data_IF_674748793546
#
_entry.id   IF_674748793546
#
_cell.length_a   1.000
_cell.length_b   1.000
_cell.length_c   1.000
_cell.angle_alpha   90.00
_cell.angle_beta   90.00
_cell.angle_gamma   90.00
#
_symmetry.space_group_name_H-M   'P 1'
#
loop_
_entity.id
_entity.type
_entity.pdbx_description
1 polymer ?
#
# COMPACT_ATOMS: atom_id res chain seq x y z
N UNK A 1 48.06 16.81 9.77
CA UNK A 1 46.80 17.39 9.51
C UNK A 1 45.61 16.33 8.95
N UNK A 2 44.57 15.63 9.94
CA UNK A 2 43.72 14.52 9.54
C UNK A 2 42.47 15.40 8.85
N UNK A 3 42.54 14.89 8.06
CA UNK A 3 40.95 15.06 6.62
C UNK A 3 39.92 14.11 7.59
N UNK A 4 39.00 14.77 8.22
CA UNK A 4 37.70 14.17 8.81
C UNK A 4 37.21 13.98 7.11
N UNK A 5 36.62 12.59 6.52
CA UNK A 5 35.80 12.17 5.83
C UNK A 5 34.60 12.43 6.34
N UNK A 6 33.59 13.39 6.03
CA UNK A 6 31.85 13.43 5.74
C UNK A 6 31.60 12.38 5.36
N UNK A 7 30.99 11.26 5.99
CA UNK A 7 30.55 10.09 5.65
C UNK A 7 29.07 10.53 4.77
N UNK A 8 28.76 10.46 3.36
CA UNK A 8 27.39 10.95 2.87
C UNK A 8 26.19 9.90 3.64
N UNK A 9 25.47 10.38 4.33
CA UNK A 9 24.14 9.94 4.35
C UNK A 9 23.84 8.74 3.47
N UNK A 10 23.58 7.84 4.23
CA UNK A 10 22.97 6.48 2.91
C UNK A 10 21.99 6.73 2.85
N UNK A 11 21.81 6.69 1.18
CA UNK A 11 20.39 7.28 0.68
C UNK A 11 19.55 6.11 1.15
N UNK A 12 17.63 6.87 2.16
CA UNK A 12 16.87 6.02 2.40
C UNK A 12 16.44 4.30 1.37
N UNK A 13 16.69 3.27 1.82
CA UNK A 13 16.66 2.45 0.74
C UNK A 13 14.09 2.23 0.42
N UNK A 14 13.76 2.81 1.85
CA UNK A 14 12.37 2.84 1.60
C UNK A 14 12.16 4.23 2.07
N UNK A 15 11.00 4.57 0.76
CA UNK A 15 10.41 5.93 1.12
C UNK A 15 8.86 5.93 1.46
N UNK A 16 8.61 6.77 2.42
CA UNK A 16 7.00 6.20 2.79
C UNK A 16 6.64 8.10 2.99
N UNK A 17 5.51 8.28 2.23
CA UNK A 17 5.12 9.54 2.17
C UNK A 17 3.46 9.24 2.76
N UNK A 18 2.63 10.27 3.12
CA UNK A 18 1.12 10.85 3.51
C UNK A 18 0.51 12.14 2.67
N UNK A 19 0.40 11.78 2.16
CA UNK A 19 -0.46 12.70 1.21
C UNK A 19 -2.47 13.28 1.44
N UNK A 20 -2.98 14.24 1.89
CA UNK A 20 -1.65 15.29 2.55
C UNK A 20 -1.21 15.23 3.65
N UNK A 21 -0.10 15.40 4.40
CA UNK A 21 0.86 14.98 5.75
C UNK A 21 0.20 15.74 6.55
N UNK A 22 -1.18 15.60 6.81
CA UNK A 22 -1.76 16.52 8.25
C UNK A 22 -2.21 15.47 8.75
N UNK A 23 -1.81 15.76 10.33
CA UNK A 23 -2.61 15.26 11.56
C UNK A 23 -4.06 15.18 11.74
N UNK A 24 -4.73 13.83 11.84
CA UNK A 24 -6.12 13.36 12.29
C UNK A 24 -6.81 13.95 10.75
N UNK A 25 -5.83 13.92 9.60
CA UNK A 25 -6.75 14.31 8.23
C UNK A 25 -7.04 13.31 7.45
N UNK A 26 -7.75 13.08 6.44
CA UNK A 26 -7.85 11.99 5.26
C UNK A 26 -6.57 12.09 4.42
N UNK A 27 -5.68 10.51 4.46
CA UNK A 27 -4.49 10.57 3.91
C UNK A 27 -4.58 9.67 3.16
N UNK A 28 -3.70 10.05 2.09
CA UNK A 28 -3.31 8.54 0.95
C UNK A 28 -1.87 7.87 1.14
N UNK A 29 -1.57 6.80 1.57
CA UNK A 29 -0.59 6.54 2.12
C UNK A 29 0.91 6.01 0.78
N UNK A 30 1.71 6.49 0.30
CA UNK A 30 2.84 5.91 -0.72
C UNK A 30 3.61 5.10 -0.49
N UNK A 31 4.16 4.51 -0.59
CA UNK A 31 5.29 3.12 -0.16
C UNK A 31 6.39 3.28 -1.63
N UNK A 32 7.45 3.65 -1.37
CA UNK A 32 9.14 3.46 -2.18
C UNK A 32 9.84 2.32 -1.66
N UNK A 33 10.25 1.54 -2.85
CA UNK A 33 11.40 0.82 -2.24
C UNK A 33 12.37 0.72 -3.18
N UNK A 34 13.72 1.14 -3.03
CA UNK A 34 14.71 0.58 -4.37
C UNK A 34 15.88 -0.67 -3.88
N UNK A 35 15.57 -1.34 -4.67
CA UNK A 35 16.06 -2.82 -4.81
C UNK A 35 17.56 -2.40 -5.61
N UNK A 36 17.86 -1.52 -5.88
CA UNK A 36 19.06 -1.49 -6.37
C UNK A 36 20.18 -0.89 -5.25
N UNK A 37 19.42 -0.70 -4.09
CA UNK A 37 20.56 -0.47 -2.89
C UNK A 37 20.68 -1.52 -1.95
N UNK A 38 22.06 -1.74 -1.27
CA UNK A 38 22.34 -2.67 -0.61
C UNK A 38 21.27 -2.38 1.16
N UNK A 39 20.90 -3.29 1.71
CA UNK A 39 20.99 -4.81 1.72
C UNK A 39 20.42 -5.48 0.91
N UNK A 40 19.18 -4.92 -0.28
CA UNK A 40 18.27 -5.64 -1.17
C UNK A 40 18.62 -5.67 -2.46
N UNK A 41 19.95 -5.20 -2.51
CA UNK A 41 20.23 -5.20 -4.30
C UNK A 41 20.37 -6.97 -4.00
N UNK A 42 20.18 -7.81 -5.28
CA UNK A 42 19.96 -8.96 -6.39
C UNK A 42 19.32 -10.24 -5.51
N UNK A 43 18.34 -9.63 -4.47
CA UNK A 43 17.77 -10.52 -3.76
C UNK A 43 15.83 -10.27 -4.65
N UNK A 44 15.37 -11.08 -4.16
CA UNK A 44 13.75 -11.15 -4.46
C UNK A 44 13.01 -11.40 -3.60
N UNK A 45 12.14 -10.39 -2.72
CA UNK A 45 11.24 -10.78 -2.02
C UNK A 45 9.88 -11.84 -2.05
N UNK A 46 9.83 -12.74 -1.07
CA UNK A 46 8.64 -13.99 -1.31
C UNK A 46 7.75 -12.83 -0.51
N UNK A 47 7.78 -12.26 0.58
CA UNK A 47 6.90 -11.64 1.12
C UNK A 47 7.10 -9.81 1.29
N UNK A 48 5.94 -9.43 1.59
CA UNK A 48 6.28 -7.65 1.80
C UNK A 48 4.89 -7.39 2.82
N UNK A 49 5.43 -6.82 3.87
CA UNK A 49 4.61 -5.79 4.51
C UNK A 49 5.09 -4.63 4.74
N UNK A 50 4.27 -3.71 4.55
CA UNK A 50 4.18 -2.26 4.91
C UNK A 50 3.10 -1.71 6.13
N UNK A 51 4.15 -0.60 7.18
CA UNK A 51 3.47 -1.15 8.19
C UNK A 51 2.90 0.83 8.36
N UNK A 52 2.43 1.13 9.30
CA UNK A 52 1.80 2.61 9.74
C UNK A 52 1.74 2.15 11.33
N UNK A 53 2.61 3.41 11.66
CA UNK A 53 2.90 3.61 13.31
C UNK A 53 1.15 3.54 13.56
N UNK A 54 0.81 3.47 15.34
CA UNK A 54 -0.59 3.19 16.05
C UNK A 54 -1.07 5.31 15.44
N UNK A 55 -2.28 4.97 15.43
CA UNK A 55 -2.90 6.17 15.20
C UNK A 55 -3.57 6.08 13.92
N UNK A 56 -3.08 5.43 12.84
CA UNK A 56 -3.62 5.14 11.59
C UNK A 56 -5.04 4.70 11.43
N UNK A 57 -5.76 4.96 11.21
CA UNK A 57 -7.57 4.35 10.78
C UNK A 57 -7.66 3.90 9.93
N UNK A 58 -8.11 3.08 9.40
CA UNK A 58 -8.68 2.35 7.92
C UNK A 58 -10.13 2.29 8.04
N UNK A 59 -10.76 3.01 7.37
CA UNK A 59 -12.26 3.22 7.01
C UNK A 59 -12.46 2.41 6.00
N UNK A 60 -13.09 1.11 5.88
CA UNK A 60 -13.20 0.10 5.33
C UNK A 60 -14.82 1.07 4.21
N UNK A 61 -15.55 1.51 4.71
CA UNK A 61 -16.64 2.27 4.28
C UNK A 61 -16.39 3.27 2.93
N UNK A 62 -15.36 3.89 2.72
CA UNK A 62 -14.84 4.28 1.62
C UNK A 62 -14.41 3.62 0.62
N UNK A 63 -14.94 2.37 0.49
CA UNK A 63 -14.87 1.55 -0.79
C UNK A 63 -16.54 1.18 -0.42
N UNK A 64 -17.11 0.99 -2.29
CA UNK A 64 -18.12 1.03 -2.65
C UNK A 64 -18.78 -1.17 -2.54
N UNK A 65 -17.39 -1.27 -2.90
CA UNK A 65 -17.80 -2.73 -3.03
C UNK A 65 -16.33 -3.83 -2.67
N UNK A 66 -16.48 -4.97 -2.57
CA UNK A 66 -15.70 -6.01 -2.49
C UNK A 66 -15.54 -7.49 -3.26
N UNK A 67 -13.78 -7.25 -3.26
CA UNK A 67 -14.00 -8.59 -4.69
C UNK A 67 -13.67 -9.79 -3.70
N UNK A 68 -14.20 -10.89 -4.45
CA UNK A 68 -14.05 -12.02 -4.37
C UNK A 68 -12.81 -12.64 -4.77
N UNK A 69 -12.32 -13.81 -4.62
CA UNK A 69 -10.99 -14.55 -4.99
C UNK A 69 -11.27 -14.99 -6.17
N UNK A 70 -12.64 -15.36 -6.38
CA UNK A 70 -13.01 -15.58 -8.34
C UNK A 70 -13.18 -14.28 -8.91
N UNK A 71 -13.53 -13.35 -8.53
CA UNK A 71 -13.36 -12.30 -9.32
C UNK A 71 -11.84 -11.41 -9.57
N UNK A 72 -11.21 -11.55 -8.63
CA UNK A 72 -9.65 -11.30 -8.32
C UNK A 72 -8.75 -12.15 -9.61
N UNK A 73 -9.36 -13.56 -9.53
CA UNK A 73 -8.73 -14.41 -10.83
C UNK A 73 -8.77 -14.29 -11.91
N UNK A 74 -10.02 -13.68 -12.19
CA UNK A 74 -10.99 -13.48 -13.45
C UNK A 74 -10.32 -12.22 -14.28
N UNK A 75 -9.60 -10.81 -12.80
CA UNK A 75 -9.65 -9.48 -13.11
C UNK A 75 -11.02 -9.14 -13.69
N UNK A 76 -11.62 -9.13 -12.64
CA UNK A 76 -13.11 -8.33 -13.02
C UNK A 76 -13.06 -8.30 -11.35
N UNK A 77 -12.40 -7.63 -10.83
CA UNK A 77 -12.78 -6.65 -9.40
C UNK A 77 -13.40 -5.53 -9.71
N UNK A 78 -14.34 -5.06 -8.51
CA UNK A 78 -15.02 -4.14 -9.03
C UNK A 78 -14.47 -2.79 -8.47
N UNK A 79 -14.45 -1.83 -9.43
CA UNK A 79 -13.49 -0.25 -9.31
C UNK A 79 -13.92 -0.39 -7.51
N UNK A 80 -15.24 -0.16 -7.08
CA UNK A 80 -15.82 0.30 -5.67
C UNK A 80 -15.07 -0.17 -4.50
N UNK A 81 -13.64 -1.68 -5.00
CA UNK A 81 -13.21 -2.12 -4.17
C UNK A 81 -11.45 -1.96 -3.90
N UNK A 82 -11.15 -1.23 -5.05
CA UNK A 82 -9.85 -0.30 -5.07
C UNK A 82 -9.42 0.04 -4.12
N UNK A 83 -8.17 0.03 -3.78
CA UNK A 83 -7.78 0.85 -2.40
C UNK A 83 -6.62 1.54 -3.16
N UNK A 84 -6.25 1.36 -4.08
CA UNK A 84 -4.90 1.92 -4.56
C UNK A 84 -4.54 1.46 -5.80
N UNK A 85 -3.17 1.42 -6.19
CA UNK A 85 -2.64 0.74 -7.17
C UNK A 85 -0.86 1.09 -6.72
N UNK A 86 -0.07 0.92 -7.93
CA UNK A 86 1.40 0.55 -7.73
C UNK A 86 1.75 -0.16 -8.68
N UNK A 87 3.20 -0.37 -8.48
CA UNK A 87 4.32 -0.86 -10.12
C UNK A 87 5.22 -1.84 -9.19
N UNK A 88 5.57 -2.67 -9.20
CA UNK A 88 6.51 -3.72 -9.17
C UNK A 88 7.78 -3.70 -10.56
N UNK A 89 9.00 -3.00 -10.51
CA UNK A 89 10.08 -3.65 -11.29
C UNK A 89 10.97 -4.53 -10.87
N UNK A 90 10.89 -5.61 -11.78
CA UNK A 90 12.11 -7.12 -11.81
C UNK A 90 12.68 -6.64 -12.86
N UNK A 91 14.17 -6.39 -12.38
CA UNK A 91 15.57 -6.53 -13.60
C UNK A 91 15.63 -8.24 -13.78
N UNK A 92 15.34 -8.07 -15.50
CA UNK A 92 15.83 -9.73 -15.94
C UNK A 92 17.37 -9.90 -16.61
N UNK A 93 17.47 -10.43 -16.44
CA UNK A 93 18.99 -10.88 -17.27
C UNK A 93 19.23 -12.06 -18.07
N UNK A 94 19.02 -11.47 -19.21
CA UNK A 94 19.04 -13.06 -20.64
C UNK A 94 20.20 -13.77 -20.76
N UNK A 95 20.43 -14.89 -21.41
CA UNK A 95 21.57 -15.59 -21.79
C UNK A 95 22.18 -15.14 -22.35
N UNK A 96 22.37 -14.08 -23.14
CA UNK A 96 23.04 -13.29 -24.07
C UNK A 96 23.84 -12.29 -23.39
N UNK A 97 23.58 -12.24 -21.89
CA UNK A 97 23.79 -11.09 -20.91
C UNK A 97 23.33 -9.95 -20.82
N UNK A 98 22.20 -9.41 -21.67
CA UNK A 98 21.23 -8.09 -21.72
C UNK A 98 20.76 -8.23 -20.46
N UNK A 99 20.31 -6.84 -19.81
CA UNK A 99 19.16 -7.08 -19.19
C UNK A 99 18.04 -5.58 -19.54
N UNK A 100 16.44 -6.16 -18.98
CA UNK A 100 15.42 -6.01 -19.44
C UNK A 100 14.76 -5.63 -18.17
N UNK A 101 14.11 -4.48 -17.68
CA UNK A 101 13.17 -4.16 -17.06
C UNK A 101 11.83 -4.81 -17.52
N UNK A 102 11.00 -5.77 -16.22
CA UNK A 102 10.06 -6.24 -16.46
C UNK A 102 8.92 -5.65 -15.61
N UNK A 103 7.94 -4.95 -15.67
CA UNK A 103 6.96 -3.76 -15.00
C UNK A 103 6.21 -3.98 -14.76
N UNK A 104 5.64 -4.25 -13.35
CA UNK A 104 4.61 -4.87 -13.24
C UNK A 104 3.58 -4.21 -12.36
N UNK A 105 2.21 -4.09 -12.92
CA UNK A 105 1.19 -2.61 -12.23
C UNK A 105 0.56 -3.48 -11.30
N UNK A 106 0.57 -3.05 -10.26
CA UNK A 106 -0.14 -3.28 -8.55
C UNK A 106 -1.49 -2.94 -8.86
N UNK A 107 -2.25 -4.13 -8.49
CA UNK A 107 -3.71 -3.35 -8.31
C UNK A 107 -4.33 -4.03 -7.15
N UNK A 108 -4.39 -3.10 -5.50
CA UNK A 108 -4.64 -3.95 -4.30
C UNK A 108 -6.60 -3.75 -4.46
N UNK A 109 -7.12 -4.69 -4.17
CA UNK A 109 -8.58 -4.50 -3.98
C UNK A 109 -8.87 -5.49 -2.25
N UNK A 110 -9.57 -4.86 -1.55
CA UNK A 110 -10.73 -5.07 -0.43
C UNK A 110 -11.67 -6.43 -0.66
N UNK A 111 -11.22 -7.37 0.11
CA UNK A 111 -11.87 -8.60 0.19
C UNK A 111 -12.28 -8.69 1.35
N UNK A 112 -13.73 -9.61 1.82
CA UNK A 112 -14.65 -9.83 3.03
C UNK A 112 -12.96 -9.91 4.36
N UNK A 113 -14.17 -9.48 5.19
CA UNK A 113 -12.97 -9.31 6.23
C UNK A 113 -11.80 -8.53 6.40
N UNK A 114 -10.34 -8.83 6.78
CA UNK A 114 -9.46 -7.83 6.63
C UNK A 114 -8.68 -8.79 5.41
N UNK A 115 -9.24 -9.08 4.78
CA UNK A 115 -8.16 -9.90 3.29
C UNK A 115 -8.37 -8.93 2.43
N UNK A 116 -6.98 -8.40 1.72
CA UNK A 116 -7.10 -8.06 0.19
C UNK A 116 -6.08 -9.22 -0.82
N UNK A 117 -6.64 -8.69 -1.67
CA UNK A 117 -5.96 -9.24 -3.05
C UNK A 117 -5.25 -8.09 -3.98
N UNK A 118 -4.23 -8.32 -3.97
CA UNK A 118 -3.31 -7.50 -5.19
C UNK A 118 -3.25 -8.55 -6.30
N UNK A 119 -3.83 -7.63 -7.19
CA UNK A 119 -3.30 -8.21 -9.04
C UNK A 119 -2.89 -7.55 -9.46
N UNK A 120 -1.78 -8.74 -9.90
CA UNK A 120 -0.65 -8.03 -11.14
C UNK A 120 -0.38 -9.04 -12.31
N UNK A 121 -0.18 -8.26 -13.15
CA UNK A 121 0.04 -9.46 -14.50
C UNK A 121 1.08 -9.70 -15.43
N UNK A 122 1.09 -10.82 -14.50
CA UNK A 122 3.13 -11.64 -14.64
C UNK A 122 2.94 -12.73 -15.63
N UNK A 123 2.80 -12.60 -16.51
CA UNK A 123 2.77 -13.75 -17.65
C UNK A 123 1.18 -14.00 -17.72
N UNK A 124 0.47 -13.34 -17.22
CA UNK A 124 -0.54 -13.56 -16.79
C UNK A 124 -1.21 -12.87 -15.84
N UNK A 125 -3.11 -12.64 -15.36
CA UNK A 125 -3.20 -12.48 -14.04
C UNK A 125 -2.84 -13.14 -12.90
N UNK A 126 -2.09 -12.70 -11.72
CA UNK A 126 -1.61 -13.44 -10.78
C UNK A 126 -2.48 -12.91 -10.04
N UNK A 127 -2.74 -13.18 -8.66
CA UNK A 127 -3.97 -12.86 -7.59
C UNK A 127 -2.75 -13.21 -6.49
N UNK A 128 -2.35 -12.10 -6.03
CA UNK A 128 -1.29 -12.11 -4.44
C UNK A 128 -2.14 -12.08 -3.48
N UNK A 129 -2.40 -13.15 -2.57
CA UNK A 129 -3.06 -13.13 -1.16
C UNK A 129 -2.44 -11.97 -0.48
N UNK A 130 -3.08 -11.18 0.30
CA UNK A 130 -2.48 -10.57 1.71
C UNK A 130 -3.83 -10.05 2.43
N UNK A 131 -3.09 -9.22 3.58
CA UNK A 131 -4.16 -9.44 4.98
C UNK A 131 -3.58 -7.67 5.88
N UNK A 132 -4.95 -7.56 6.06
CA UNK A 132 -4.71 -5.87 6.58
C UNK A 132 -4.84 -6.01 8.17
N UNK A 133 -3.71 -5.96 8.82
CA UNK A 133 -3.39 -6.47 10.80
C UNK A 133 -3.97 -5.22 11.06
N UNK A 134 -4.66 -5.24 12.11
CA UNK A 134 -4.85 -3.93 13.05
C UNK A 134 -4.18 -4.32 14.38
N UNK A 135 -2.89 -3.62 14.71
CA UNK A 135 -2.65 -3.83 16.24
C UNK A 135 -2.09 -3.08 16.97
N UNK A 136 -1.89 -3.05 18.27
CA UNK A 136 -1.50 -1.96 19.21
C UNK A 136 -0.52 -1.03 18.42
N UNK A 137 0.57 -1.79 17.75
CA UNK A 137 1.86 -0.80 16.47
C UNK A 137 1.24 -0.83 15.55
N UNK A 138 0.12 -0.54 15.23
CA UNK A 138 -0.21 0.64 14.07
C UNK A 138 -1.51 -0.67 12.92
N UNK A 139 -1.35 -0.02 12.31
CA UNK A 139 -1.67 -0.84 10.80
C UNK A 139 -0.47 -1.56 9.73
N UNK A 140 -1.15 -2.49 9.41
CA UNK A 140 0.50 -3.36 8.52
C UNK A 140 -0.80 -4.11 7.54
N UNK A 141 -0.16 -3.57 5.62
CA UNK A 141 -0.61 -4.35 4.62
C UNK A 141 0.38 -5.66 4.23
N UNK A 142 0.21 -6.67 4.67
CA UNK A 142 0.83 -7.93 4.70
C UNK A 142 0.44 -9.11 2.83
N UNK A 143 1.39 -9.11 1.87
CA UNK A 143 1.41 -9.51 1.26
C UNK A 143 2.30 -10.84 1.16
N UNK A 144 1.90 -11.93 1.21
CA UNK A 144 2.63 -13.04 1.62
C UNK A 144 1.66 -14.82 0.89
N UNK A 145 2.11 -15.35 -0.36
CA UNK A 145 3.23 -15.08 -1.22
C UNK A 145 3.16 -14.13 -2.25
N UNK A 146 4.22 -13.30 -2.16
CA UNK A 146 4.40 -12.21 -3.25
C UNK A 146 4.94 -13.52 -4.66
N UNK A 147 4.63 -12.45 -5.96
CA UNK A 147 4.56 -13.24 -7.51
C UNK A 147 5.99 -13.06 -7.63
N UNK A 148 6.72 -14.84 -7.32
CA UNK A 148 8.13 -14.84 -7.62
C UNK A 148 8.02 -15.18 -9.36
N UNK A 149 8.70 -14.72 -10.57
CA UNK A 149 8.53 -15.44 -11.75
C UNK A 149 8.95 -17.08 -11.39
N UNK A 150 8.61 -18.40 -12.39
CA UNK A 150 9.45 -19.26 -12.38
C UNK A 150 10.75 -19.17 -12.47
N UNK A 151 11.79 -19.57 -12.12
CA UNK A 151 13.29 -19.63 -12.28
C UNK A 151 13.30 -20.41 -13.91
N UNK A 152 13.69 -19.99 -14.95
CA UNK A 152 14.44 -20.11 -16.16
C UNK A 152 15.81 -20.52 -16.23
N UNK A 153 16.32 -21.69 -17.26
CA UNK A 153 17.36 -22.12 -17.28
C UNK A 153 18.59 -20.48 -17.79
N UNK A 154 19.29 -20.18 -17.28
CA UNK A 154 20.27 -18.87 -17.81
C UNK A 154 19.41 -17.54 -17.52
N UNK A 155 18.59 -17.53 -16.95
CA UNK A 155 17.61 -16.21 -16.46
C UNK A 155 18.12 -15.84 -15.26
N UNK A 156 18.58 -14.23 -15.13
CA UNK A 156 18.95 -13.94 -14.10
C UNK A 156 17.46 -13.15 -13.37
N UNK A 157 17.14 -12.82 -12.25
CA UNK A 157 16.15 -12.09 -11.98
C UNK A 157 16.57 -11.15 -10.42
N UNK A 158 16.22 -10.02 -11.13
CA UNK A 158 16.91 -8.79 -9.63
C UNK A 158 15.58 -8.08 -9.06
N UNK A 159 15.44 -7.80 -8.06
CA UNK A 159 14.35 -6.64 -7.62
C UNK A 159 14.96 -5.76 -7.56
N UNK A 160 14.01 -4.20 -8.70
CA UNK A 160 14.89 -3.33 -9.14
C UNK A 160 13.73 -2.26 -7.97
N UNK A 161 12.78 -2.55 -8.07
CA UNK A 161 11.99 -1.08 -7.20
C UNK A 161 10.22 -1.77 -6.95
N UNK A 162 9.80 -1.65 -5.94
CA UNK A 162 8.32 -1.67 -5.66
C UNK A 162 7.51 -0.11 -5.45
N UNK A 163 6.06 0.04 -5.91
CA UNK A 163 5.77 1.58 -5.36
C UNK A 163 4.36 0.75 -5.01
N UNK A 164 3.79 1.42 -3.86
CA UNK A 164 2.51 1.01 -3.57
C UNK A 164 1.51 2.67 -2.86
N UNK A 165 0.52 2.93 -3.79
CA UNK A 165 0.23 3.83 -3.12
C UNK A 165 -1.43 3.17 -2.56
N UNK A 166 -1.86 3.45 -1.33
CA UNK A 166 -2.83 2.76 -0.75
C UNK A 166 -3.88 4.21 -0.32
N UNK A 167 -5.26 4.41 -1.11
CA UNK A 167 -5.67 5.61 -0.73
C UNK A 167 -7.19 5.52 -1.70
N UNK A 168 -8.43 5.46 -0.86
CA UNK A 168 -9.95 5.82 -1.32
C UNK A 168 -10.37 6.43 -0.78
N UNK A 169 -11.52 7.29 -1.87
CA UNK A 169 -12.41 7.95 -1.28
C UNK A 169 -13.90 7.40 -1.67
N UNK A 170 -15.03 7.60 -0.88
CA UNK A 170 -16.36 7.68 -1.41
C UNK A 170 -16.97 8.89 -0.94
N UNK A 171 -17.59 9.17 -1.55
CA UNK A 171 -18.64 10.22 -1.35
C UNK A 171 -20.24 9.57 -1.22
N UNK A 172 -21.19 9.43 -0.70
CA UNK A 172 -22.24 9.25 -0.17
C UNK A 172 -23.29 9.98 -0.29
N UNK A 173 -24.42 9.84 -1.07
CA UNK A 173 -25.86 10.62 -0.50
C UNK A 173 -26.46 9.95 0.62
N UNK A 174 -26.85 10.64 1.90
CA UNK A 174 -27.66 10.05 3.24
C UNK A 174 -29.09 11.03 2.48
N UNK A 175 -29.99 10.52 2.80
CA UNK A 175 -31.36 11.26 3.34
C UNK A 175 -31.83 10.96 4.51
N UNK A 176 -31.79 12.47 5.20
CA UNK A 176 -31.58 13.13 7.04
C UNK A 176 -33.20 13.67 6.89
N UNK A 177 -33.82 12.91 7.61
CA UNK A 177 -34.97 13.47 8.04
C UNK A 177 -34.89 14.54 9.07
N UNK A 178 -35.18 15.71 8.47
CA UNK A 178 -35.37 16.84 9.10
C UNK A 178 -36.64 16.44 10.93
N UNK A 179 -36.54 17.25 11.86
CA UNK A 179 -37.56 16.99 12.77
C UNK A 179 -38.17 17.87 12.49
N UNK A 180 -39.81 17.33 12.60
CA UNK A 180 -40.44 19.04 12.36
C UNK A 180 -40.92 19.82 12.90
N UNK A 181 -40.94 20.61 12.86
CA UNK A 181 -40.65 22.40 13.42
C UNK A 181 -42.48 22.44 13.97
N UNK A 182 -42.62 22.84 15.05
CA UNK A 182 -43.90 22.82 16.21
C UNK A 182 -45.22 23.14 15.21
N UNK A 183 -44.86 24.11 14.09
CA UNK A 183 -45.56 24.45 13.54
C UNK A 183 -46.32 23.88 12.10
N UNK A 184 -45.27 22.98 11.60
CA UNK A 184 -45.40 21.63 10.52
C UNK A 184 -45.54 20.33 11.07
N UNK A 185 -46.96 19.66 10.80
CA UNK A 185 -47.00 18.12 10.96
C UNK A 185 -46.20 17.12 10.42
N UNK A 186 -45.44 18.08 9.25
CA UNK A 186 -44.59 16.92 8.13
C UNK A 186 -43.20 17.34 8.17
N UNK A 187 -42.97 15.90 8.70
CA UNK A 187 -41.07 15.82 9.06
C UNK A 187 -41.03 15.87 6.96
N UNK A 188 -39.92 17.12 7.24
CA UNK A 188 -38.65 17.79 6.23
C UNK A 188 -38.13 16.55 5.66
N UNK A 189 -37.45 16.11 3.99
CA UNK A 189 -36.44 14.97 4.12
C UNK A 189 -35.43 15.85 3.24
N UNK A 190 -34.00 16.00 3.85
CA UNK A 190 -33.28 16.62 3.48
C UNK A 190 -31.91 15.56 2.69
N UNK A 191 -31.26 15.68 1.77
CA UNK A 191 -29.95 15.11 1.20
C UNK A 191 -28.90 15.55 1.64
N UNK A 192 -28.18 14.65 2.54
CA UNK A 192 -27.05 15.15 3.00
C UNK A 192 -25.66 14.28 2.25
N UNK A 193 -24.30 15.22 1.77
CA UNK A 193 -23.13 13.93 1.16
C UNK A 193 -21.88 13.65 2.43
N UNK A 194 -22.13 12.76 2.39
CA UNK A 194 -21.07 12.25 3.17
C UNK A 194 -19.85 12.01 2.57
N UNK A 195 -18.49 11.85 2.95
CA UNK A 195 -17.19 11.65 2.74
C UNK A 195 -16.75 10.41 3.36
N UNK A 196 -16.33 9.35 2.91
CA UNK A 196 -15.29 8.37 3.76
C UNK A 196 -14.19 8.74 2.64
N UNK A 197 -13.31 8.51 3.44
CA UNK A 197 -11.93 8.32 3.24
C UNK A 197 -11.04 6.97 3.84
N UNK A 198 -10.00 6.42 3.19
CA UNK A 198 -9.91 4.62 3.39
C UNK A 198 -8.85 5.07 4.80
N UNK A 199 -8.40 6.03 4.68
CA UNK A 199 -6.68 6.12 5.55
C UNK A 199 -7.24 7.46 6.21
N UNK A 200 -7.15 7.53 7.81
CA UNK A 200 -6.69 8.53 8.82
C UNK A 200 -5.87 8.85 8.92
N UNK A 201 -5.05 9.71 8.96
CA UNK A 201 -3.38 10.09 9.89
C UNK A 201 -4.03 9.73 11.31
N UNK A 202 -2.67 9.79 11.98
CA UNK A 202 -2.80 10.01 13.68
C UNK A 202 -3.43 11.18 13.92
N UNK A 203 -3.96 12.02 15.22
CA UNK A 203 -4.11 13.45 15.91
C UNK A 203 -2.70 14.05 16.06
N UNK A 204 -2.01 13.22 16.23
CA UNK A 204 -0.45 13.71 16.76
C UNK A 204 0.57 13.62 15.76
N UNK A 205 1.53 14.40 15.71
CA UNK A 205 2.48 14.49 14.28
C UNK A 205 3.51 15.11 15.62
N UNK A 206 4.74 14.72 15.18
CA UNK A 206 5.92 14.71 16.03
C UNK A 206 7.31 14.94 14.86
N UNK A 207 7.12 15.75 13.89
CA UNK A 207 7.28 15.79 12.60
C UNK A 207 7.45 14.82 11.56
N UNK A 208 7.60 13.61 12.05
CA UNK A 208 7.76 12.64 11.58
C UNK A 208 6.26 11.24 12.23
N UNK A 209 5.67 10.29 11.24
CA UNK A 209 5.64 8.92 11.70
C UNK A 209 6.59 8.07 11.65
N UNK A 210 6.76 7.22 12.41
CA UNK A 210 7.56 5.69 12.20
C UNK A 210 7.07 4.86 11.64
N UNK A 211 6.76 5.07 10.06
CA UNK A 211 6.53 3.83 9.05
C UNK A 211 7.93 3.03 8.63
N UNK A 212 7.25 1.48 8.64
CA UNK A 212 8.46 0.54 7.98
C UNK A 212 8.50 0.09 6.99
N UNK A 213 9.03 -0.39 6.50
CA UNK A 213 8.92 -1.73 5.50
C UNK A 213 9.53 -3.14 5.35
N UNK A 214 8.73 -4.11 5.45
CA UNK A 214 9.76 -5.23 6.21
C UNK A 214 9.57 -6.56 4.67
N UNK A 215 10.51 -6.57 4.72
CA UNK A 215 10.41 -7.95 3.16
C UNK A 215 11.30 -8.93 3.76
N UNK A 216 10.78 -10.11 3.26
CA UNK A 216 11.31 -11.56 3.69
C UNK A 216 11.43 -11.98 2.19
N UNK A 217 12.83 -12.60 2.45
CA UNK A 217 13.20 -13.51 1.63
C UNK A 217 13.21 -14.89 1.76
N UNK A 218 13.58 -16.12 0.45
CA UNK A 218 13.30 -17.35 0.40
C UNK A 218 14.02 -17.82 1.38
N UNK A 219 15.20 -17.80 1.83
CA UNK A 219 16.22 -18.25 3.26
C UNK A 219 15.26 -17.66 4.22
N UNK A 220 13.90 -17.32 4.43
CA UNK A 220 12.92 -16.95 5.83
C UNK A 220 13.97 -15.38 6.73
N UNK A 221 15.03 -15.16 6.12
CA UNK A 221 15.57 -13.55 6.65
C UNK A 221 14.54 -12.99 6.31
N UNK A 222 14.57 -11.97 6.93
CA UNK A 222 13.33 -10.67 7.09
C UNK A 222 14.23 -9.04 6.91
N UNK A 223 14.06 -7.91 6.67
CA UNK A 223 15.04 -7.05 6.33
C UNK A 223 13.88 -6.62 6.92
N UNK A 224 13.82 -5.18 7.91
CA UNK A 224 13.01 -4.34 8.56
C UNK A 224 13.87 -2.58 7.69
N UNK A 225 12.60 -1.89 6.62
CA UNK A 225 13.65 -0.87 6.48
C UNK A 225 12.46 0.53 6.90
N UNK A 226 13.34 1.47 7.44
CA UNK A 226 12.63 2.08 8.23
C UNK A 226 12.45 3.45 7.13
N UNK A 227 11.07 3.90 6.71
CA UNK A 227 10.81 4.54 6.06
C UNK A 227 9.76 5.56 6.54
N UNK A 228 10.29 6.89 7.29
CA UNK A 228 9.67 7.38 7.87
C UNK A 228 8.40 8.55 7.33
N UNK A 229 7.51 8.42 7.54
CA UNK A 229 6.62 9.54 6.77
C UNK A 229 6.52 11.02 7.66
N UNK A 230 6.96 12.00 6.84
CA UNK A 230 6.89 13.56 6.96
C UNK A 230 5.30 14.29 7.83
N UNK A 231 4.97 14.43 8.57
CA UNK A 231 3.81 15.32 8.76
C UNK A 231 3.99 16.25 9.20
N UNK A 232 2.51 17.21 9.65
CA UNK A 232 2.30 18.19 10.14
C UNK A 232 1.64 18.47 10.73
N UNK A 233 1.74 18.80 12.36
CA UNK A 233 0.40 18.90 13.07
C UNK A 233 -1.28 19.68 12.71
#
# INVERSE_FOLDING_TARGET
MATLAVAAPAGAQAVATATPPKAGGATKLHYAIDGTLDPVTLRIPTALTFSAPTGFTFDTRALAARCSRERAVLNECPKGSAMGGGQLVIGVTLPDGSERDAVFALHPYMSTGNRVWMLAYVTGWRVVPGTLVKSAAGLSLVFDPLPVPPPFPNVGYAFKSITLDVGATRTVKKVVKLKARARSKKARKRTTKTRYDLIHAPAQCAGSWAATVDLTFPDGSALPLPAPMPCTP
#
